data_IF_894061192762
#
_entry.id   IF_894061192762
#
_cell.length_a   1.000
_cell.length_b   1.000
_cell.length_c   1.000
_cell.angle_alpha   90.00
_cell.angle_beta   90.00
_cell.angle_gamma   90.00
#
_symmetry.space_group_name_H-M   'P 1'
#
loop_
_entity.id
_entity.type
_entity.pdbx_description
1 polymer ?
#
# COMPACT_ATOMS: atom_id res chain seq x y z
N UNK A 1 -4.55 -36.65 -5.86
CA UNK A 1 -5.92 -35.60 -6.07
C UNK A 1 -6.66 -35.33 -4.58
N UNK A 2 -6.93 -34.05 -4.43
CA UNK A 2 -7.57 -33.42 -3.51
C UNK A 2 -8.68 -32.52 -4.29
N UNK A 3 -10.14 -32.71 -3.93
CA UNK A 3 -10.92 -32.08 -5.10
C UNK A 3 -10.95 -30.95 -4.62
N UNK A 4 -11.24 -29.81 -5.09
CA UNK A 4 -11.55 -28.16 -5.55
C UNK A 4 -13.22 -28.55 -4.44
N UNK A 5 -13.37 -27.56 -3.93
CA UNK A 5 -14.38 -27.09 -3.54
C UNK A 5 -15.52 -26.15 -4.16
N UNK A 6 -16.65 -26.41 -4.64
CA UNK A 6 -17.29 -25.98 -5.49
C UNK A 6 -17.18 -24.74 -4.80
N UNK A 7 -16.92 -23.54 -5.13
CA UNK A 7 -18.01 -22.34 -4.90
C UNK A 7 -19.16 -22.35 -4.87
N UNK A 8 -20.27 -22.39 -3.62
CA UNK A 8 -21.52 -21.90 -3.85
C UNK A 8 -21.11 -20.74 -4.07
N UNK A 9 -21.74 -20.07 -5.01
CA UNK A 9 -21.97 -18.35 -5.25
C UNK A 9 -23.17 -18.11 -4.10
N UNK A 10 -22.90 -17.74 -3.47
CA UNK A 10 -23.96 -17.07 -2.54
C UNK A 10 -23.94 -15.44 -3.05
N UNK A 11 -25.19 -15.39 -4.41
CA UNK A 11 -25.50 -14.19 -4.89
C UNK A 11 -25.93 -13.24 -3.65
N UNK A 12 -25.49 -12.65 -2.83
CA UNK A 12 -25.89 -11.82 -2.36
C UNK A 12 -24.88 -9.86 -2.94
N UNK A 13 -26.17 -9.30 -3.30
CA UNK A 13 -26.14 -8.05 -3.57
C UNK A 13 -25.48 -7.32 -3.16
N UNK A 14 -24.39 -7.02 -2.59
CA UNK A 14 -23.55 -5.61 -2.59
C UNK A 14 -23.71 -5.05 -3.96
N UNK A 15 -24.27 -3.61 -4.39
CA UNK A 15 -23.77 -3.24 -5.58
C UNK A 15 -22.55 -3.04 -5.87
N UNK A 16 -22.01 -3.17 -6.80
CA UNK A 16 -20.87 -3.45 -7.60
C UNK A 16 -20.63 -1.71 -7.48
N UNK A 17 -19.38 -0.92 -7.23
CA UNK A 17 -19.35 0.12 -7.60
C UNK A 17 -19.77 1.17 -8.34
N UNK A 18 -20.65 1.87 -7.34
CA UNK A 18 -21.91 2.36 -8.13
C UNK A 18 -21.52 3.61 -7.34
N UNK A 19 -20.90 4.37 -8.00
CA UNK A 19 -21.33 5.86 -7.88
C UNK A 19 -22.25 6.64 -8.01
N UNK A 20 -23.21 6.34 -7.22
CA UNK A 20 -24.43 6.85 -7.32
C UNK A 20 -24.67 7.61 -5.58
N UNK A 21 -23.93 8.90 -5.52
CA UNK A 21 -24.57 9.98 -4.49
C UNK A 21 -25.64 10.11 -4.66
N UNK A 22 -27.14 9.64 -3.76
CA UNK A 22 -28.36 9.66 -4.11
C UNK A 22 -28.67 10.06 -2.34
N UNK A 23 -28.90 11.40 -2.51
CA UNK A 23 -29.64 11.94 -1.62
C UNK A 23 -30.90 11.84 -1.55
N UNK A 24 -32.13 11.23 -1.11
CA UNK A 24 -33.85 11.70 -1.01
C UNK A 24 -33.55 13.30 -0.83
N UNK A 25 -34.58 14.32 -0.79
CA UNK A 25 -34.85 14.88 -0.50
C UNK A 25 -34.27 16.25 -1.12
N UNK A 26 -34.99 17.41 -1.47
CA UNK A 26 -35.24 18.83 -2.27
C UNK A 26 -34.24 19.80 -1.09
N UNK A 27 -32.87 19.74 -1.30
CA UNK A 27 -32.60 20.93 -0.14
C UNK A 27 -31.25 21.19 -1.30
N UNK A 28 -30.74 22.76 -0.19
CA UNK A 28 -29.65 23.19 -0.83
C UNK A 28 -28.48 22.73 -1.37
N UNK A 29 -27.85 22.68 -2.88
CA UNK A 29 -26.85 21.99 -3.44
C UNK A 29 -25.63 22.27 -2.28
N UNK A 30 -25.46 21.28 -1.33
CA UNK A 30 -24.74 21.22 -0.72
C UNK A 30 -22.53 20.82 -1.37
N UNK A 31 -21.72 21.22 -1.18
CA UNK A 31 -20.76 20.89 -1.70
C UNK A 31 -20.24 19.06 -1.81
N UNK A 32 -19.79 18.75 -2.78
CA UNK A 32 -19.59 17.12 -2.70
C UNK A 32 -18.96 16.85 -1.39
N UNK A 33 -19.22 15.92 -0.94
CA UNK A 33 -18.73 15.84 0.44
C UNK A 33 -17.49 14.36 0.26
N UNK A 34 -16.26 14.59 0.41
CA UNK A 34 -14.79 14.26 0.44
C UNK A 34 -14.76 13.50 1.83
N UNK A 35 -13.85 12.90 1.86
CA UNK A 35 -13.67 12.29 2.59
C UNK A 35 -12.09 11.43 2.71
N UNK A 36 -11.11 11.60 3.45
CA UNK A 36 -9.73 11.79 3.20
C UNK A 36 -9.23 11.00 4.34
N UNK A 37 -8.65 9.76 3.85
CA UNK A 37 -7.90 9.05 5.09
C UNK A 37 -6.48 8.82 4.85
N UNK A 38 -6.23 9.15 6.23
CA UNK A 38 -4.37 9.33 6.13
C UNK A 38 -3.87 8.18 6.26
N UNK A 39 -3.64 7.60 4.98
CA UNK A 39 -2.75 6.16 4.82
C UNK A 39 -1.14 6.38 5.28
N UNK A 40 -0.81 7.14 6.17
CA UNK A 40 0.16 7.02 6.91
C UNK A 40 0.13 6.54 8.81
N UNK A 41 -1.34 6.70 8.65
CA UNK A 41 -2.13 6.60 9.76
C UNK A 41 -2.88 4.88 9.82
N UNK A 42 -2.77 4.30 8.76
CA UNK A 42 -3.56 2.97 8.84
C UNK A 42 -2.53 1.94 9.50
N UNK A 43 -3.02 1.33 10.47
CA UNK A 43 -2.42 0.49 11.51
C UNK A 43 -3.03 -0.64 11.61
N UNK A 44 -3.00 -1.32 10.74
CA UNK A 44 -3.54 -3.09 10.62
C UNK A 44 -3.08 -4.09 11.55
N UNK A 45 -2.05 -3.80 12.23
CA UNK A 45 -1.63 -4.27 13.55
C UNK A 45 -2.48 -4.32 14.62
N UNK A 46 -2.68 -2.90 14.71
CA UNK A 46 -3.68 -2.29 15.87
C UNK A 46 -5.24 -2.14 15.29
N UNK A 47 -5.14 -2.81 14.03
CA UNK A 47 -6.75 -2.77 13.35
C UNK A 47 -7.31 -1.10 13.64
N UNK A 48 -7.11 -0.33 13.20
CA UNK A 48 -7.11 0.98 13.47
C UNK A 48 -6.69 1.70 12.21
N UNK A 49 -7.51 2.68 11.65
CA UNK A 49 -7.14 3.77 10.59
C UNK A 49 -7.69 5.71 10.85
N UNK A 50 -7.12 5.95 10.71
CA UNK A 50 -7.36 7.86 10.56
C UNK A 50 -7.90 8.27 9.65
N UNK A 51 -9.30 9.25 9.26
CA UNK A 51 -9.76 9.65 8.43
C UNK A 51 -10.12 11.24 8.65
N UNK A 52 -10.87 12.02 7.96
CA UNK A 52 -11.34 13.25 7.85
C UNK A 52 -12.53 13.29 6.98
N UNK A 53 -13.49 14.41 7.12
CA UNK A 53 -14.85 14.48 6.24
C UNK A 53 -14.29 15.94 6.36
N UNK A 54 -14.77 16.41 5.04
CA UNK A 54 -15.12 17.91 4.59
C UNK A 54 -16.11 18.55 4.85
N UNK A 55 -16.94 17.58 5.87
CA UNK A 55 -18.71 18.48 6.24
C UNK A 55 -18.84 17.41 7.77
N UNK A 56 -19.82 18.22 8.28
CA UNK A 56 -19.53 17.17 9.94
C UNK A 56 -20.79 15.75 9.59
N UNK A 57 -19.49 14.89 10.32
CA UNK A 57 -20.01 13.81 10.30
C UNK A 57 -21.22 12.84 11.71
N UNK A 58 -21.57 12.23 10.58
CA UNK A 58 -22.33 11.38 11.55
C UNK A 58 -22.19 9.86 11.60
N UNK A 59 -21.93 9.34 10.89
CA UNK A 59 -20.84 7.62 10.99
C UNK A 59 -19.91 7.34 10.20
N UNK A 60 -19.08 6.30 10.61
CA UNK A 60 -18.64 5.51 9.47
C UNK A 60 -18.70 3.92 9.45
N UNK A 61 -19.22 3.70 8.51
CA UNK A 61 -19.22 2.26 8.40
C UNK A 61 -18.00 1.71 7.91
N UNK A 62 -17.39 0.43 8.30
CA UNK A 62 -15.96 -0.08 7.80
C UNK A 62 -16.64 -1.46 7.73
N UNK A 63 -16.14 -1.89 6.30
CA UNK A 63 -15.78 -3.34 6.27
C UNK A 63 -14.34 -3.77 5.51
N UNK A 64 -14.06 -4.92 6.09
CA UNK A 64 -12.78 -5.46 5.90
C UNK A 64 -12.68 -6.76 5.85
N UNK A 65 -12.13 -6.75 4.96
CA UNK A 65 -11.81 -8.08 3.68
C UNK A 65 -10.48 -8.99 3.56
N UNK A 66 -10.59 -10.50 4.09
CA UNK A 66 -9.77 -11.25 3.17
C UNK A 66 -9.02 -11.41 2.09
N UNK A 67 -8.25 -11.98 1.77
CA UNK A 67 -7.57 -11.90 -0.20
C UNK A 67 -8.45 -13.20 -0.34
N UNK A 68 -9.41 -13.99 0.06
CA UNK A 68 -10.36 -14.94 -0.48
C UNK A 68 -11.58 -14.39 -0.76
N UNK A 69 -12.05 -12.90 -0.40
CA UNK A 69 -13.13 -12.08 -0.47
C UNK A 69 -13.74 -12.27 0.77
N UNK A 70 -13.49 -13.36 1.91
CA UNK A 70 -14.11 -13.22 3.49
C UNK A 70 -13.90 -11.82 4.14
N UNK A 71 -15.26 -12.02 5.07
CA UNK A 71 -15.41 -10.62 5.48
C UNK A 71 -14.34 -10.98 6.98
N UNK A 72 -13.50 -10.10 7.28
CA UNK A 72 -12.72 -10.20 8.64
C UNK A 72 -13.51 -9.55 9.43
N UNK A 73 -14.09 -8.06 8.99
CA UNK A 73 -14.91 -7.28 9.96
C UNK A 73 -16.15 -6.60 9.14
N UNK A 74 -17.33 -6.07 10.33
CA UNK A 74 -18.19 -5.48 9.71
C UNK A 74 -18.57 -4.50 10.65
N UNK A 75 -18.03 -3.09 11.02
CA UNK A 75 -18.61 -2.48 12.10
C UNK A 75 -19.10 -0.91 11.74
N UNK A 76 -20.20 -0.29 12.60
CA UNK A 76 -20.07 0.99 12.32
C UNK A 76 -19.60 2.13 13.15
N UNK A 77 -19.35 3.31 13.29
CA UNK A 77 -18.87 4.31 14.48
C UNK A 77 -19.68 5.51 14.30
N UNK A 78 -20.01 5.75 15.35
CA UNK A 78 -20.91 7.40 15.52
C UNK A 78 -20.06 8.48 15.70
N UNK A 79 -20.28 9.42 14.66
CA UNK A 79 -19.27 10.48 14.59
C UNK A 79 -19.80 11.93 14.96
N UNK A 80 -21.30 11.04 15.10
CA UNK A 80 -22.45 12.43 15.46
C UNK A 80 -21.50 13.71 16.17
N UNK A 81 -22.23 14.73 15.25
CA UNK A 81 -21.08 16.52 16.17
C UNK A 81 -19.92 16.50 16.14
N UNK A 82 -18.96 16.16 15.06
CA UNK A 82 -17.89 16.12 14.76
C UNK A 82 -17.80 16.77 13.23
N UNK A 83 -17.16 18.21 13.36
CA UNK A 83 -16.75 18.61 12.92
C UNK A 83 -16.40 18.81 11.31
N UNK A 84 -16.70 19.42 10.52
CA UNK A 84 -15.44 19.39 8.88
C UNK A 84 -13.98 19.51 9.63
N UNK A 85 -13.49 18.74 8.63
CA UNK A 85 -11.93 18.27 9.41
C UNK A 85 -11.51 17.30 10.42
N UNK A 86 -12.47 17.21 11.12
CA UNK A 86 -11.94 16.78 12.27
C UNK A 86 -11.12 15.51 12.13
N UNK A 87 -10.36 14.96 13.23
CA UNK A 87 -9.74 13.72 12.95
C UNK A 87 -10.99 12.72 13.33
N UNK A 88 -10.96 11.57 12.27
CA UNK A 88 -12.19 10.57 13.02
C UNK A 88 -11.48 9.21 13.04
N UNK A 89 -11.22 8.92 14.29
CA UNK A 89 -10.41 7.13 14.37
C UNK A 89 -11.32 6.17 14.48
N UNK A 90 -11.20 5.43 13.47
CA UNK A 90 -11.99 4.28 12.83
C UNK A 90 -11.41 2.78 13.59
N UNK A 91 -11.63 2.13 14.44
CA UNK A 91 -11.15 0.82 14.51
C UNK A 91 -12.25 -0.86 14.33
N UNK A 92 -11.32 -1.66 14.37
CA UNK A 92 -12.23 -2.98 13.73
C UNK A 92 -12.02 -3.94 14.84
N UNK A 93 -12.61 -4.79 15.14
CA UNK A 93 -11.94 -6.08 15.96
C UNK A 93 -12.04 -7.07 14.58
N UNK A 94 -11.28 -7.99 14.40
CA UNK A 94 -11.17 -8.82 12.93
C UNK A 94 -11.93 -10.37 13.64
N UNK A 95 -12.95 -10.93 12.88
CA UNK A 95 -13.30 -12.50 12.86
C UNK A 95 -12.09 -13.65 12.55
N UNK A 96 -10.98 -13.26 12.37
CA UNK A 96 -10.10 -14.06 12.52
C UNK A 96 -8.33 -13.58 12.00
N UNK A 97 -7.45 -13.88 12.89
CA UNK A 97 -5.91 -13.46 12.17
C UNK A 97 -5.97 -13.40 10.65
N UNK A 98 -6.39 -13.66 9.39
CA UNK A 98 -6.59 -13.60 8.06
C UNK A 98 -5.78 -12.11 7.48
N UNK A 99 -5.02 -11.91 6.87
CA UNK A 99 -4.53 -10.49 5.99
C UNK A 99 -5.38 -9.95 5.46
N UNK A 100 -5.28 -8.70 6.29
CA UNK A 100 -6.51 -7.36 5.75
C UNK A 100 -6.10 -7.13 3.74
N UNK A 101 -6.49 -7.70 3.01
CA UNK A 101 -6.94 -7.51 1.94
C UNK A 101 -7.23 -6.28 1.64
N UNK A 102 -8.66 -6.02 1.72
CA UNK A 102 -9.22 -4.73 1.53
C UNK A 102 -10.01 -4.15 2.65
N UNK A 103 -9.99 -2.71 2.45
CA UNK A 103 -10.96 -1.77 3.83
C UNK A 103 -11.49 -1.21 2.61
N UNK A 104 -13.22 -1.08 3.28
CA UNK A 104 -14.35 -0.38 2.93
C UNK A 104 -14.91 0.69 3.47
N UNK A 105 -14.95 1.75 3.32
CA UNK A 105 -15.39 2.97 4.33
C UNK A 105 -16.64 3.64 3.70
N UNK A 106 -17.63 3.62 4.28
CA UNK A 106 -18.86 4.35 4.07
C UNK A 106 -19.12 5.64 5.16
N UNK A 107 -18.46 6.80 4.57
CA UNK A 107 -19.18 7.84 5.79
C UNK A 107 -19.90 8.58 5.61
N UNK A 108 -20.63 8.76 6.37
CA UNK A 108 -22.04 9.38 6.29
C UNK A 108 -21.73 10.91 7.36
N UNK A 109 -22.26 12.08 6.48
CA UNK A 109 -22.65 13.39 7.00
C UNK A 109 -23.82 13.42 7.91
N UNK A 110 -24.20 14.10 8.54
CA UNK A 110 -24.99 14.74 9.07
C UNK A 110 -26.73 14.66 8.64
N UNK A 111 -26.09 15.22 6.92
CA UNK A 111 -27.72 15.76 6.32
C UNK A 111 -27.38 13.95 5.53
N UNK A 112 -27.37 12.58 6.21
CA UNK A 112 -27.44 11.38 5.34
C UNK A 112 -26.72 11.15 3.83
N UNK A 113 -26.29 12.45 3.51
CA UNK A 113 -25.32 11.86 2.09
C UNK A 113 -23.89 11.15 2.65
N UNK A 114 -23.97 10.03 1.50
CA UNK A 114 -22.58 9.09 2.12
C UNK A 114 -21.44 9.26 0.69
N UNK A 115 -20.32 8.94 1.25
CA UNK A 115 -19.25 9.09 0.27
C UNK A 115 -18.50 7.35 0.72
N UNK A 116 -18.12 6.37 -0.24
CA UNK A 116 -17.55 5.61 -0.51
C UNK A 116 -15.53 5.60 -0.50
N UNK A 117 -15.41 4.94 0.34
CA UNK A 117 -13.64 5.02 0.29
C UNK A 117 -13.01 3.57 0.50
N UNK A 118 -12.17 2.98 -0.55
CA UNK A 118 -11.82 1.95 -0.86
C UNK A 118 -10.15 1.91 -0.92
N UNK A 119 -9.75 0.67 0.23
CA UNK A 119 -7.95 1.17 -0.05
C UNK A 119 -7.74 -0.49 -0.03
N UNK A 120 -6.93 -0.65 -0.35
CA UNK A 120 -5.68 -1.92 -0.61
C UNK A 120 -4.72 -1.81 -0.01
N UNK A 121 -4.61 -2.41 1.57
CA UNK A 121 -3.26 -1.71 1.95
C UNK A 121 -2.49 -3.36 1.84
N UNK A 122 -2.69 -4.40 1.03
CA UNK A 122 -2.33 -5.19 0.78
C UNK A 122 -0.86 -5.00 0.20
N UNK A 123 -0.05 -5.99 0.97
CA UNK A 123 1.93 -6.27 0.02
C UNK A 123 1.89 -7.48 -0.26
N UNK A 124 3.11 -7.69 -0.45
CA UNK A 124 3.44 -8.32 -0.29
C UNK A 124 5.50 -8.44 -0.99
N UNK A 125 5.88 -8.87 0.14
CA UNK A 125 7.75 -8.29 0.18
C UNK A 125 8.10 -9.63 -0.56
N UNK A 126 8.59 -9.69 -1.68
CA UNK A 126 9.51 -10.26 -2.37
C UNK A 126 10.77 -11.14 -1.80
N UNK A 127 11.37 -11.91 -1.24
CA UNK A 127 12.56 -12.17 -0.99
C UNK A 127 13.25 -12.78 -2.05
N UNK A 128 15.07 -11.91 -1.74
CA UNK A 128 15.84 -12.30 -3.05
C UNK A 128 17.08 -11.86 -2.33
N UNK A 129 17.89 -12.11 -3.11
CA UNK A 129 19.53 -11.67 -2.92
C UNK A 129 19.99 -10.20 -3.52
N UNK A 130 20.35 -9.62 -2.61
CA UNK A 130 20.82 -8.13 -2.66
C UNK A 130 21.80 -7.81 -3.82
N UNK A 131 21.21 -6.88 -4.83
CA UNK A 131 22.20 -6.63 -5.89
C UNK A 131 23.62 -6.01 -5.27
N UNK A 132 24.40 -6.11 -5.27
CA UNK A 132 25.71 -5.03 -5.13
C UNK A 132 26.02 -3.99 -6.04
N UNK A 133 26.52 -3.08 -6.03
CA UNK A 133 26.78 -1.46 -6.44
C UNK A 133 28.51 -1.15 -6.26
N UNK A 134 29.00 -0.71 -6.93
CA UNK A 134 30.00 -0.31 -6.47
C UNK A 134 29.57 1.06 -6.01
N UNK A 135 30.84 1.52 -5.16
CA UNK A 135 31.28 2.87 -4.61
C UNK A 135 30.46 3.72 -5.22
N UNK A 136 29.32 4.40 -5.15
CA UNK A 136 28.47 5.74 -5.37
C UNK A 136 28.36 5.42 -7.28
N UNK A 137 28.00 3.98 -7.44
CA UNK A 137 27.91 3.51 -8.83
C UNK A 137 26.26 3.37 -8.60
N UNK A 138 25.50 3.29 -9.73
CA UNK A 138 24.39 2.63 -9.66
C UNK A 138 24.10 1.55 -11.06
N UNK A 139 25.14 1.10 -11.03
CA UNK A 139 25.51 0.29 -12.69
C UNK A 139 25.17 -1.06 -12.20
N UNK A 140 24.54 -1.80 -12.58
CA UNK A 140 24.38 -3.64 -12.43
C UNK A 140 25.62 -4.00 -13.16
N UNK A 141 25.90 -4.80 -12.38
CA UNK A 141 26.97 -5.66 -13.15
C UNK A 141 26.41 -6.65 -13.50
N UNK A 142 27.19 -7.56 -15.34
CA UNK A 142 26.58 -8.62 -15.64
C UNK A 142 26.56 -9.77 -14.27
N UNK A 143 27.48 -9.92 -13.59
CA UNK A 143 27.52 -10.62 -12.49
C UNK A 143 26.20 -10.74 -11.71
N UNK A 144 25.51 -9.75 -11.25
CA UNK A 144 24.61 -9.54 -10.78
C UNK A 144 23.40 -9.98 -11.30
N UNK A 145 23.00 -9.68 -12.65
CA UNK A 145 22.19 -10.71 -13.38
C UNK A 145 21.46 -11.47 -12.75
N UNK A 146 21.91 -12.78 -12.22
CA UNK A 146 21.31 -13.96 -11.83
C UNK A 146 20.71 -13.53 -10.72
N UNK A 147 21.03 -12.98 -9.99
CA UNK A 147 20.04 -12.50 -8.77
C UNK A 147 18.07 -11.83 -9.41
N UNK A 148 18.85 -10.95 -10.15
CA UNK A 148 17.30 -10.07 -10.39
C UNK A 148 17.02 -11.73 -11.45
N UNK A 149 17.78 -12.05 -12.26
CA UNK A 149 16.54 -13.15 -12.78
C UNK A 149 15.94 -14.01 -12.08
N UNK A 150 16.27 -14.22 -10.90
CA UNK A 150 15.84 -15.09 -9.61
C UNK A 150 14.41 -14.67 -8.95
N UNK A 151 15.02 -13.29 -8.90
CA UNK A 151 13.93 -12.08 -8.40
C UNK A 151 12.51 -11.79 -9.26
N UNK A 152 12.68 -12.22 -10.73
CA UNK A 152 11.73 -11.92 -11.74
C UNK A 152 11.08 -12.91 -11.63
N UNK A 153 11.97 -13.89 -11.75
CA UNK A 153 10.81 -15.35 -11.52
C UNK A 153 10.11 -15.28 -9.90
N UNK A 154 10.32 -14.99 -9.01
CA UNK A 154 9.61 -14.65 -7.95
C UNK A 154 8.70 -14.06 -8.00
N UNK A 155 8.90 -12.96 -8.35
CA UNK A 155 7.81 -11.47 -8.73
C UNK A 155 6.80 -12.08 -9.60
N UNK A 156 7.10 -12.65 -10.47
CA UNK A 156 6.21 -13.54 -11.62
C UNK A 156 5.54 -14.36 -11.22
N UNK A 157 6.07 -15.39 -10.50
CA UNK A 157 5.25 -16.28 -9.48
C UNK A 157 3.83 -15.68 -8.50
N UNK A 158 4.14 -14.69 -7.84
CA UNK A 158 3.81 -13.94 -6.50
C UNK A 158 2.59 -13.02 -7.51
N UNK A 159 2.90 -12.38 -8.43
CA UNK A 159 1.48 -12.49 -9.38
C UNK A 159 0.49 -12.81 -9.72
N UNK A 160 0.82 -14.62 -10.06
CA UNK A 160 0.06 -15.19 -10.69
C UNK A 160 -0.58 -15.70 -9.59
N UNK A 161 0.00 -15.84 -8.66
CA UNK A 161 -0.74 -16.35 -7.14
C UNK A 161 -1.59 -15.60 -6.41
N UNK A 162 -1.89 -14.07 -6.53
CA UNK A 162 -2.38 -13.20 -6.19
C UNK A 162 -3.63 -12.57 -7.37
N UNK A 163 -2.84 -12.89 -8.48
CA UNK A 163 -4.13 -12.35 -9.79
C UNK A 163 -5.29 -11.29 -9.55
N UNK A 164 -6.26 -12.26 -8.98
CA UNK A 164 -7.42 -11.57 -8.33
C UNK A 164 -7.79 -10.83 -7.15
N UNK A 165 -7.03 -10.42 -6.73
CA UNK A 165 -6.71 -9.30 -6.11
C UNK A 165 -7.16 -7.89 -6.43
N UNK A 166 -6.31 -8.04 -7.64
CA UNK A 166 -6.28 -6.30 -8.48
C UNK A 166 -5.32 -6.18 -9.77
N UNK A 167 -5.43 -5.02 -9.68
CA UNK A 167 -3.80 -4.24 -10.26
C UNK A 167 -3.11 -4.50 -9.63
N UNK A 168 -2.10 -5.66 -9.44
CA UNK A 168 -0.88 -5.57 -8.75
C UNK A 168 0.42 -4.85 -9.18
N UNK A 169 1.08 -3.95 -8.76
CA UNK A 169 2.14 -3.44 -9.23
C UNK A 169 3.61 -3.94 -8.64
N UNK A 170 4.85 -3.89 -8.73
CA UNK A 170 5.98 -4.09 -8.42
C UNK A 170 6.35 -2.85 -7.84
N UNK A 171 6.74 -2.10 -6.97
CA UNK A 171 7.44 -1.13 -6.17
C UNK A 171 8.92 -1.58 -5.91
N UNK A 172 9.77 -0.30 -6.14
CA UNK A 172 11.62 -0.91 -5.49
C UNK A 172 11.49 0.26 -5.35
N UNK A 173 12.04 -0.13 -3.74
CA UNK A 173 12.64 1.31 -2.93
C UNK A 173 14.31 0.60 -2.71
N UNK A 174 14.62 1.42 -2.98
CA UNK A 174 16.37 1.77 -2.28
C UNK A 174 16.98 2.47 -1.40
N UNK A 175 17.68 1.89 -0.40
CA UNK A 175 18.18 1.94 0.99
C UNK A 175 19.84 2.35 1.07
N UNK A 176 20.14 3.02 1.62
CA UNK A 176 21.59 3.36 2.14
C UNK A 176 21.86 3.02 3.38
N UNK A 177 23.07 2.92 4.04
CA UNK A 177 23.57 2.95 5.75
C UNK A 177 23.70 4.54 5.51
N UNK A 178 23.85 4.99 6.90
CA UNK A 178 24.27 6.74 6.82
C UNK A 178 25.26 6.46 7.18
N UNK A 179 26.37 6.56 5.61
CA UNK A 179 27.66 7.32 5.55
C UNK A 179 27.84 7.76 4.47
N UNK A 180 27.68 9.25 4.76
CA UNK A 180 27.65 10.33 3.58
C UNK A 180 26.47 10.83 4.20
N UNK A 181 26.63 12.30 3.69
CA UNK A 181 25.38 12.72 3.56
C UNK A 181 24.05 12.51 2.94
N UNK A 182 22.65 12.86 3.90
CA UNK A 182 21.57 12.25 3.18
C UNK A 182 20.86 12.87 2.19
N UNK A 183 21.45 13.93 2.15
CA UNK A 183 20.97 14.37 0.30
C UNK A 183 22.10 13.37 -0.65
N UNK A 184 22.84 12.72 -0.68
CA UNK A 184 23.65 12.19 -1.15
C UNK A 184 23.05 10.88 -1.64
N UNK A 185 23.04 10.18 0.24
CA UNK A 185 22.08 8.75 0.38
C UNK A 185 20.89 8.68 -0.58
N UNK A 186 19.75 9.90 0.23
CA UNK A 186 18.35 9.73 -0.89
C UNK A 186 18.90 9.40 -2.84
N UNK A 187 19.43 10.40 -3.35
CA UNK A 187 20.05 10.46 -4.73
C UNK A 187 20.75 9.09 -5.29
N UNK A 188 21.77 8.43 -4.25
CA UNK A 188 22.51 7.37 -4.71
C UNK A 188 21.23 6.47 -4.76
N UNK A 189 20.26 6.02 -3.30
CA UNK A 189 19.32 4.92 -3.34
C UNK A 189 18.37 4.96 -4.54
N UNK A 190 17.97 5.84 -4.68
CA UNK A 190 16.86 6.32 -6.03
C UNK A 190 17.36 5.53 -7.36
N UNK A 191 18.82 6.32 -8.03
CA UNK A 191 19.25 5.79 -8.79
C UNK A 191 19.45 4.38 -8.79
N UNK A 192 19.72 3.37 -7.62
CA UNK A 192 19.84 2.23 -7.75
C UNK A 192 18.54 1.71 -7.88
N UNK A 193 17.80 2.36 -7.69
CA UNK A 193 15.76 1.54 -7.74
C UNK A 193 15.76 1.87 -8.59
N UNK A 194 16.09 2.71 -9.39
CA UNK A 194 15.69 3.12 -10.78
C UNK A 194 16.44 1.99 -11.99
N UNK A 195 17.36 1.62 -11.65
CA UNK A 195 18.38 1.05 -12.20
C UNK A 195 18.19 -0.38 -12.22
N UNK A 196 17.63 -0.88 -10.66
CA UNK A 196 16.67 -2.37 -10.86
C UNK A 196 15.11 -2.51 -11.85
N UNK A 197 14.22 -1.03 -11.08
CA UNK A 197 13.40 -1.22 -11.67
C UNK A 197 12.83 -1.09 -13.20
N UNK A 198 13.88 -0.26 -14.16
CA UNK A 198 14.20 -0.63 -15.72
C UNK A 198 15.02 -2.09 -16.29
N UNK A 199 15.50 -2.57 -15.07
CA UNK A 199 15.73 -3.74 -15.68
C UNK A 199 14.81 -4.98 -15.13
N UNK A 200 13.61 -4.97 -14.70
CA UNK A 200 12.94 -5.72 -14.75
C UNK A 200 11.55 -4.94 -15.82
N UNK A 201 11.68 -4.25 -15.79
CA UNK A 201 10.87 -3.56 -17.19
C UNK A 201 11.20 -3.87 -18.69
N UNK A 202 12.86 -3.61 -18.70
CA UNK A 202 13.59 -4.53 -20.07
C UNK A 202 13.44 -5.90 -20.50
N UNK A 203 13.27 -6.68 -18.92
CA UNK A 203 13.62 -8.51 -18.93
C UNK A 203 12.21 -8.15 -19.19
N UNK A 204 11.13 -7.93 -19.60
CA UNK A 204 9.64 -8.07 -19.99
C UNK A 204 8.40 -8.40 -18.51
N UNK A 205 8.70 -7.45 -17.55
CA UNK A 205 7.47 -7.60 -16.68
C UNK A 205 6.64 -6.47 -17.12
N UNK A 206 5.57 -7.02 -17.20
CA UNK A 206 4.24 -6.75 -17.84
C UNK A 206 3.67 -5.75 -17.26
N UNK A 207 3.87 -5.83 -16.08
CA UNK A 207 3.16 -5.16 -14.69
C UNK A 207 3.75 -3.66 -14.43
N UNK A 208 2.80 -2.48 -14.21
CA UNK A 208 3.63 -1.36 -13.91
C UNK A 208 4.54 -1.59 -12.73
N UNK A 209 5.95 -0.53 -12.62
CA UNK A 209 6.81 -0.90 -12.20
C UNK A 209 7.43 0.88 -11.89
N UNK A 210 7.00 0.73 -10.22
CA UNK A 210 7.60 2.22 -9.59
C UNK A 210 8.90 1.97 -8.67
N UNK A 211 9.73 2.67 -8.75
CA UNK A 211 10.92 2.98 -8.30
C UNK A 211 10.64 4.31 -6.84
N UNK A 212 11.63 4.37 -5.53
CA UNK A 212 11.79 5.03 -4.69
C UNK A 212 13.22 5.29 -4.25
N UNK A 213 13.53 6.09 -3.81
CA UNK A 213 14.90 6.27 -2.97
C UNK A 213 14.61 6.35 -1.42
N UNK A 214 14.77 5.80 -0.44
CA UNK A 214 14.69 6.42 0.69
C UNK A 214 15.92 7.04 1.75
N UNK A 215 17.15 6.69 0.72
CA UNK A 215 18.44 6.75 1.20
C UNK A 215 18.56 6.05 2.94
N UNK A 216 18.79 7.03 3.81
CA UNK A 216 19.18 6.26 5.36
C UNK A 216 17.60 6.65 6.19
N UNK A 217 16.30 7.00 5.41
CA UNK A 217 15.84 7.39 6.70
C UNK A 217 14.82 6.01 7.02
N UNK A 218 14.98 4.98 6.10
CA UNK A 218 14.32 3.63 6.29
C UNK A 218 15.45 2.57 6.60
N UNK A 219 16.10 2.56 7.60
CA UNK A 219 17.59 1.93 8.02
C UNK A 219 16.61 0.13 8.50
N UNK A 220 17.18 -0.60 8.10
CA UNK A 220 17.15 -1.99 8.49
C UNK A 220 17.47 -2.07 9.92
N UNK A 221 18.51 -2.04 10.07
CA UNK A 221 19.67 -1.93 10.91
C UNK A 221 19.72 -0.44 12.16
N UNK A 222 19.20 -0.07 13.16
CA UNK A 222 19.33 1.37 13.12
C UNK A 222 20.52 1.81 13.72
N UNK A 223 21.46 2.79 13.07
CA UNK A 223 22.77 2.96 13.47
C UNK A 223 22.53 4.23 13.50
N UNK A 224 24.13 4.59 14.47
CA UNK A 224 24.19 6.59 14.16
C UNK A 224 24.85 7.04 12.80
N UNK A 225 24.87 8.09 12.69
CA UNK A 225 25.35 8.89 11.71
C UNK A 225 26.99 8.27 11.11
N UNK A 226 27.84 7.93 10.13
CA UNK A 226 28.74 7.92 9.20
C UNK A 226 29.06 6.12 9.98
N UNK A 227 27.85 5.25 9.75
CA UNK A 227 28.57 3.87 10.24
C UNK A 227 28.02 3.39 8.96
N UNK A 228 28.91 2.39 8.55
CA UNK A 228 28.66 1.61 7.17
C UNK A 228 28.17 0.33 8.05
N UNK A 229 27.01 -0.44 7.42
CA UNK A 229 26.22 -1.46 7.99
C UNK A 229 25.77 -2.32 6.39
N UNK A 230 25.94 -3.23 6.07
CA UNK A 230 25.57 -3.65 4.82
C UNK A 230 24.20 -4.29 4.88
N UNK A 231 23.46 -4.70 5.80
CA UNK A 231 22.39 -4.67 5.47
C UNK A 231 21.55 -3.81 5.45
N UNK A 232 21.54 -2.32 5.69
CA UNK A 232 21.31 -0.86 5.73
C UNK A 232 21.24 -0.51 3.92
N UNK A 233 22.59 -1.29 3.30
CA UNK A 233 22.47 -0.88 1.86
C UNK A 233 21.60 -2.11 0.77
N UNK A 234 20.37 -1.90 0.65
CA UNK A 234 19.55 -2.92 0.12
C UNK A 234 18.82 -2.64 -0.42
N UNK A 235 17.85 -3.51 -1.59
CA UNK A 235 16.71 -2.57 -2.36
C UNK A 235 15.56 -3.34 -1.93
N UNK A 236 14.26 -3.08 -1.69
CA UNK A 236 12.89 -3.79 -0.93
C UNK A 236 12.00 -3.99 -2.42
N UNK A 237 11.87 -4.95 -2.96
CA UNK A 237 10.90 -5.55 -3.66
C UNK A 237 9.18 -5.85 -3.01
N UNK A 238 8.48 -5.03 -3.38
CA UNK A 238 7.42 -5.13 -3.30
C UNK A 238 5.99 -5.43 -4.29
N UNK A 239 5.37 -5.87 -4.06
CA UNK A 239 4.14 -6.20 -4.93
C UNK A 239 3.04 -5.77 -4.42
N UNK A 240 2.26 -4.33 -4.88
CA UNK A 240 1.31 -4.30 -3.93
C UNK A 240 0.14 -3.26 -5.42
N UNK A 241 -0.95 -3.06 -4.55
CA UNK A 241 -1.99 -2.07 -5.48
C UNK A 241 -1.78 -1.03 -5.62
N UNK A 242 -2.06 -0.34 -4.24
CA UNK A 242 -1.36 0.91 -3.92
C UNK A 242 -0.04 1.27 -3.59
N UNK A 243 0.30 2.08 -2.76
CA UNK A 243 1.86 2.64 -2.57
C UNK A 243 2.04 2.13 -1.47
N UNK A 244 2.94 0.87 -1.12
CA UNK A 244 3.44 0.51 0.27
C UNK A 244 3.66 1.65 1.24
N UNK A 245 3.07 1.44 2.21
CA UNK A 245 3.53 2.35 3.40
C UNK A 245 4.58 2.06 3.75
N UNK A 246 5.62 2.95 4.06
CA UNK A 246 7.19 2.48 4.30
C UNK A 246 7.22 3.21 5.69
N UNK A 247 7.81 2.46 7.06
CA UNK A 247 8.03 2.83 8.49
C UNK A 247 9.21 3.86 8.60
N UNK A 248 8.83 5.04 8.68
CA UNK A 248 9.56 6.03 8.68
C UNK A 248 10.35 6.56 7.58
N UNK A 249 9.72 6.49 6.06
CA UNK A 249 9.67 7.27 4.86
C UNK A 249 8.36 8.15 4.55
N UNK A 250 7.58 7.86 5.53
CA UNK A 250 6.52 8.96 5.00
C UNK A 250 7.10 10.44 3.65
N UNK A 251 5.95 10.46 2.65
CA UNK A 251 6.18 12.07 1.69
C UNK A 251 7.03 11.46 0.61
N UNK A 252 8.30 10.17 0.86
CA UNK A 252 8.89 9.90 -0.80
C UNK A 252 8.04 9.54 -1.63
N UNK A 253 7.99 10.15 -2.53
CA UNK A 253 6.92 9.91 -3.52
C UNK A 253 8.03 8.92 -4.45
N UNK A 254 6.52 7.62 -4.84
CA UNK A 254 6.96 6.68 -5.95
C UNK A 254 7.06 7.28 -7.52
N UNK A 255 7.63 6.76 -7.65
CA UNK A 255 7.99 7.55 -9.96
C UNK A 255 7.54 6.34 -10.30
N UNK A 256 6.99 6.39 -11.03
CA UNK A 256 6.14 5.37 -12.71
C UNK A 256 7.72 5.27 -13.34
N UNK A 257 8.25 3.95 -13.91
CA UNK A 257 8.95 3.78 -14.10
C UNK A 257 8.57 4.15 -15.98
#
# INVERSE_FOLDING_TARGET
MRALPVIAALLFAVPAFADDGGAAGSEEKLPPLKVTVDRDKVDLDAHRLELSMSREAKSVKIRVLAEDGSELAEQEHDFSGKPAGATLVVTWQPKSDDAVARIELYAYDAHGYWKGVALTPWSVKIPHQEVLFDTNKALIKKSEEPKLEESYARIQKAIEEHKEIGAIKLYVAGHTDTVGTPAHNLTLSRKRAQAIAQWFKKRGLANPVYFAGFGESVLAVKTKDEVSEAKNRRVDYILAIEPPAMKSGGGVPWKAL
#
